data_IF_861056632690
#
_entry.id   IF_861056632690
#
_cell.length_a   1.000
_cell.length_b   1.000
_cell.length_c   1.000
_cell.angle_alpha   90.00
_cell.angle_beta   90.00
_cell.angle_gamma   90.00
#
_symmetry.space_group_name_H-M   'P 1'
#
loop_
_entity.id
_entity.type
_entity.pdbx_description
1 polymer ?
#
# COMPACT_ATOMS: atom_id res chain seq x y z
N UNK A 1 -1.35 -6.54 4.81
CA UNK A 1 -1.83 -6.88 3.46
C UNK A 1 -0.49 -6.11 3.50
N UNK A 2 0.12 -6.86 2.08
CA UNK A 2 1.61 -6.14 1.62
C UNK A 2 0.70 -5.36 0.14
N UNK A 3 1.44 -4.10 0.04
CA UNK A 3 0.86 -3.43 -1.24
C UNK A 3 2.24 -3.00 -2.12
N UNK A 4 2.38 -3.09 -3.60
CA UNK A 4 2.88 -2.82 -4.45
C UNK A 4 1.96 -2.18 -5.52
N UNK A 5 3.21 -1.32 -6.59
CA UNK A 5 3.05 -0.70 -7.49
C UNK A 5 3.08 -1.33 -8.97
N UNK A 6 2.75 -1.43 -10.06
CA UNK A 6 3.49 -1.87 -11.29
C UNK A 6 2.93 -0.81 -12.31
N UNK A 7 4.48 -0.35 -12.71
CA UNK A 7 4.24 1.22 -13.15
C UNK A 7 4.72 1.14 -14.74
N UNK A 8 4.48 2.14 -15.75
CA UNK A 8 4.76 2.12 -16.92
C UNK A 8 4.27 2.86 -18.25
N UNK A 9 4.70 2.59 -19.34
CA UNK A 9 4.42 3.08 -20.70
C UNK A 9 2.92 2.61 -20.78
N UNK A 10 2.08 2.93 -21.86
CA UNK A 10 0.55 2.12 -22.33
C UNK A 10 1.98 1.00 -23.48
N UNK A 11 1.44 -0.23 -23.55
CA UNK A 11 1.89 -1.55 -24.44
C UNK A 11 3.15 -1.75 -23.93
N UNK A 12 3.84 -1.29 -22.52
CA UNK A 12 5.12 -1.67 -21.59
C UNK A 12 5.00 -3.15 -21.45
N UNK A 13 3.62 -4.11 -21.21
CA UNK A 13 3.77 -5.13 -21.17
C UNK A 13 3.05 -5.35 -19.33
N UNK A 14 2.70 -4.55 -19.06
CA UNK A 14 2.22 -3.79 -17.20
C UNK A 14 1.03 -5.06 -17.15
N UNK A 15 -0.10 -5.05 -17.59
CA UNK A 15 -1.12 -5.58 -17.60
C UNK A 15 -0.90 -7.31 -17.62
N UNK A 16 0.05 -7.59 -18.77
CA UNK A 16 0.62 -8.97 -18.56
C UNK A 16 1.03 -9.39 -17.50
N UNK A 17 2.13 -8.55 -16.93
CA UNK A 17 3.10 -8.88 -15.73
C UNK A 17 1.99 -9.13 -14.66
N UNK A 18 1.17 -7.99 -14.60
CA UNK A 18 0.44 -7.60 -12.96
C UNK A 18 -0.37 -9.21 -13.43
N UNK A 19 -1.46 -9.87 -14.31
CA UNK A 19 -1.80 -10.83 -14.80
C UNK A 19 -0.90 -12.18 -14.05
N UNK A 20 0.19 -12.55 -14.59
CA UNK A 20 1.46 -13.17 -14.35
C UNK A 20 1.14 -13.52 -12.78
N UNK A 21 1.91 -12.01 -12.57
CA UNK A 21 1.90 -12.26 -10.46
C UNK A 21 0.81 -12.51 -9.80
N UNK A 22 -0.55 -12.06 -10.22
CA UNK A 22 -2.39 -12.75 -9.51
C UNK A 22 -2.18 -14.16 -9.69
N UNK A 23 -1.71 -14.63 -10.95
CA UNK A 23 -2.10 -15.90 -10.79
C UNK A 23 -1.02 -16.61 -10.72
N UNK A 24 0.17 -16.91 -10.28
CA UNK A 24 1.09 -17.23 -9.56
C UNK A 24 0.98 -17.16 -7.86
N UNK A 25 0.60 -16.08 -7.53
CA UNK A 25 0.13 -15.39 -5.77
C UNK A 25 -1.11 -16.49 -5.73
N UNK A 26 -1.97 -16.52 -6.88
CA UNK A 26 -2.97 -17.66 -6.55
C UNK A 26 -2.91 -18.91 -6.67
N UNK A 27 -1.78 -19.06 -7.04
CA UNK A 27 -1.30 -20.73 -7.08
C UNK A 27 -0.15 -21.02 -5.78
N UNK A 28 0.29 -20.24 -5.25
CA UNK A 28 0.66 -19.99 -3.73
C UNK A 28 -0.22 -19.65 -2.71
N UNK A 29 -0.91 -19.77 -2.84
CA UNK A 29 -2.27 -19.53 -1.96
C UNK A 29 -2.57 -18.24 -1.58
N UNK A 30 -2.17 -17.15 -1.56
CA UNK A 30 -2.14 -16.30 -1.46
C UNK A 30 -3.96 -15.53 -1.96
N UNK A 31 -4.49 -14.72 -0.87
CA UNK A 31 -5.46 -14.02 -1.54
C UNK A 31 -5.00 -12.79 -1.71
N UNK A 32 -5.62 -12.10 -3.17
CA UNK A 32 -4.90 -11.07 -4.42
C UNK A 32 -5.96 -10.06 -4.56
N UNK A 33 -5.34 -8.58 -3.84
CA UNK A 33 -6.73 -7.47 -4.93
C UNK A 33 -5.77 -7.27 -6.14
N UNK A 34 -6.59 -6.76 -6.56
CA UNK A 34 -5.98 -5.69 -7.34
C UNK A 34 -6.25 -3.95 -7.31
N UNK A 35 -5.52 -2.63 -7.68
CA UNK A 35 -6.38 -1.60 -8.26
C UNK A 35 -5.95 -1.17 -9.29
N UNK A 36 -6.83 -0.27 -10.27
CA UNK A 36 -6.24 0.14 -11.52
C UNK A 36 -6.86 1.50 -11.57
N UNK A 37 -5.78 2.42 -11.85
CA UNK A 37 -5.29 3.64 -11.83
C UNK A 37 -6.01 3.76 -13.34
N UNK A 38 -7.23 4.84 -13.91
CA UNK A 38 -7.31 5.00 -15.31
C UNK A 38 -6.70 6.43 -15.51
N UNK A 39 -6.48 6.53 -16.43
CA UNK A 39 -5.47 7.84 -16.67
C UNK A 39 -6.35 8.24 -17.87
N UNK A 40 -7.54 8.56 -17.90
CA UNK A 40 -8.60 8.95 -18.72
C UNK A 40 -9.42 10.11 -17.56
N UNK A 41 -9.44 11.60 -18.17
CA UNK A 41 -10.20 12.34 -17.73
C UNK A 41 -11.97 12.00 -17.22
N UNK A 42 -12.67 11.63 -18.41
CA UNK A 42 -13.89 11.67 -18.63
C UNK A 42 -14.03 9.98 -19.17
N UNK A 43 -13.53 9.18 -17.70
CA UNK A 43 -13.59 8.04 -17.41
C UNK A 43 -14.57 7.61 -16.98
N UNK A 44 -15.80 7.02 -17.13
CA UNK A 44 -16.82 6.62 -16.21
C UNK A 44 -17.08 4.88 -17.20
N UNK A 45 -17.07 4.14 -16.04
CA UNK A 45 -17.73 2.80 -16.34
C UNK A 45 -19.38 2.07 -16.10
N UNK A 46 -19.73 3.40 -15.87
CA UNK A 46 -21.62 3.14 -15.76
C UNK A 46 -21.90 3.78 -17.22
N UNK A 47 -22.54 3.25 -18.07
CA UNK A 47 -23.22 3.46 -19.39
C UNK A 47 -24.26 4.31 -19.32
N UNK A 48 -24.39 5.19 -20.29
CA UNK A 48 -25.57 6.41 -20.11
C UNK A 48 -26.89 5.74 -20.25
N UNK A 49 -27.98 6.13 -19.82
CA UNK A 49 -29.18 5.52 -19.68
C UNK A 49 -29.37 4.45 -18.76
N UNK A 50 -28.33 3.91 -18.19
CA UNK A 50 -28.73 2.51 -17.61
C UNK A 50 -29.95 2.98 -16.07
N UNK A 51 -30.30 2.36 -15.46
CA UNK A 51 -30.63 2.28 -13.92
C UNK A 51 -29.81 3.27 -12.96
N UNK A 52 -28.48 2.43 -12.65
CA UNK A 52 -27.64 2.79 -11.72
C UNK A 52 -27.15 4.68 -12.37
N UNK A 53 -27.20 4.97 -14.06
CA UNK A 53 -26.82 6.03 -14.46
C UNK A 53 -27.54 7.18 -13.85
N UNK A 54 -28.85 6.67 -14.01
CA UNK A 54 -30.45 7.60 -13.58
C UNK A 54 -30.07 7.68 -11.94
N UNK A 55 -29.35 6.89 -11.23
CA UNK A 55 -29.46 7.12 -9.81
C UNK A 55 -28.08 7.85 -9.72
N UNK A 56 -27.54 7.89 -10.19
CA UNK A 56 -26.11 8.64 -10.24
C UNK A 56 -27.12 10.27 -10.61
N UNK A 57 -27.11 10.39 -11.77
CA UNK A 57 -27.85 12.22 -12.41
C UNK A 57 -28.86 12.02 -11.30
N UNK A 58 -29.49 11.81 -10.58
CA UNK A 58 -30.79 12.16 -9.48
C UNK A 58 -30.32 12.58 -8.46
N UNK A 59 -28.56 12.41 -8.12
CA UNK A 59 -27.41 13.07 -6.98
C UNK A 59 -27.32 11.94 -6.30
N UNK A 60 -27.38 10.38 -6.27
CA UNK A 60 -26.58 9.47 -5.22
C UNK A 60 -25.58 9.93 -5.12
N UNK A 61 -24.66 10.16 -4.03
CA UNK A 61 -23.43 10.20 -3.91
C UNK A 61 -22.57 8.85 -4.26
N UNK A 62 -23.37 7.22 -3.79
CA UNK A 62 -22.96 6.31 -3.96
C UNK A 62 -23.99 5.19 -4.59
N UNK A 63 -23.90 4.84 -5.76
CA UNK A 63 -24.47 3.27 -6.20
C UNK A 63 -23.80 2.48 -6.06
N UNK A 64 -24.99 1.43 -6.10
CA UNK A 64 -24.48 0.35 -5.48
C UNK A 64 -25.25 -0.95 -6.84
N UNK A 65 -24.55 -1.66 -7.74
CA UNK A 65 -25.17 -2.56 -8.68
C UNK A 65 -24.88 -3.68 -7.72
N UNK A 66 -26.31 -4.42 -7.32
CA UNK A 66 -26.09 -5.69 -7.09
C UNK A 66 -26.71 -7.12 -8.12
N UNK A 67 -25.69 -8.14 -8.49
CA UNK A 67 -26.52 -8.64 -9.49
C UNK A 67 -25.64 -10.35 -8.67
N UNK A 68 -26.39 -11.41 -9.21
CA UNK A 68 -26.31 -12.42 -9.04
C UNK A 68 -24.89 -13.21 -8.86
N UNK A 69 -23.80 -12.60 -9.26
CA UNK A 69 -22.55 -13.11 -9.24
C UNK A 69 -21.58 -11.97 -9.29
N UNK A 70 -21.90 -10.70 -8.74
CA UNK A 70 -20.83 -9.25 -8.93
C UNK A 70 -21.95 -8.67 -7.78
N UNK A 71 -20.84 -7.49 -7.62
CA UNK A 71 -21.34 -6.40 -6.90
C UNK A 71 -20.67 -5.17 -7.03
N UNK A 72 -21.11 -4.01 -8.01
CA UNK A 72 -20.10 -2.62 -7.88
C UNK A 72 -20.69 -1.57 -6.90
N UNK A 73 -19.69 -1.17 -6.87
CA UNK A 73 -19.48 -0.11 -5.63
C UNK A 73 -19.68 1.52 -6.40
N UNK A 74 -20.05 2.14 -6.71
CA UNK A 74 -19.62 3.28 -7.31
C UNK A 74 -20.06 4.34 -6.87
N UNK A 75 -18.74 5.35 -6.55
CA UNK A 75 -18.29 6.75 -6.32
C UNK A 75 -18.08 7.72 -7.16
N UNK A 76 -19.16 8.58 -6.89
CA UNK A 76 -18.78 9.41 -7.91
C UNK A 76 -17.69 10.67 -7.49
N UNK A 77 -16.60 10.12 -7.06
CA UNK A 77 -15.95 11.15 -6.87
C UNK A 77 -14.16 9.80 -6.50
N UNK A 78 -12.86 10.88 -6.93
CA UNK A 78 -11.83 10.38 -7.22
C UNK A 78 -11.54 9.85 -5.35
N UNK A 79 -11.31 8.40 -5.44
CA UNK A 79 -10.60 8.13 -3.56
C UNK A 79 -9.44 7.97 -3.64
N UNK A 80 -8.91 8.62 -2.90
CA UNK A 80 -7.38 8.57 -2.09
C UNK A 80 -6.87 7.10 -2.03
N UNK A 81 -6.09 5.99 -2.53
CA UNK A 81 -5.04 4.59 -2.11
C UNK A 81 -5.62 4.15 -0.81
N UNK A 82 -5.43 5.31 0.20
CA UNK A 82 -5.73 4.89 1.95
C UNK A 82 -7.20 4.33 1.60
N UNK A 83 -8.35 5.11 1.41
CA UNK A 83 -9.79 5.24 1.40
C UNK A 83 -10.32 3.70 0.55
N UNK A 84 -9.21 3.70 -1.05
CA UNK A 84 -9.57 2.24 -1.42
C UNK A 84 -9.20 1.02 -0.64
N UNK A 85 -7.97 1.22 -0.23
CA UNK A 85 -7.56 0.04 0.35
C UNK A 85 -8.01 -0.07 1.42
N UNK A 86 -9.05 0.41 2.32
CA UNK A 86 -9.88 -0.06 3.32
C UNK A 86 -10.58 -1.30 2.66
N UNK A 87 -11.22 -1.14 1.70
CA UNK A 87 -12.04 -2.32 1.47
C UNK A 87 -11.46 -3.88 0.85
N UNK A 88 -9.92 -3.97 0.93
CA UNK A 88 -9.26 -4.87 0.78
C UNK A 88 -8.85 -5.54 1.75
N UNK A 89 -9.32 -7.03 2.47
CA UNK A 89 -8.50 -8.23 3.23
C UNK A 89 -7.74 -9.31 2.62
N UNK A 90 -7.63 -8.07 2.01
CA UNK A 90 -6.21 -9.33 1.10
C UNK A 90 -4.90 -9.77 1.50
N UNK A 91 -4.12 -10.45 0.95
CA UNK A 91 -2.56 -10.62 1.57
C UNK A 91 -1.80 -9.68 0.74
N UNK A 92 -1.97 -9.57 -0.71
CA UNK A 92 -1.29 -8.78 -1.28
C UNK A 92 -2.35 -7.91 -2.25
N UNK A 93 -2.19 -6.49 -2.74
CA UNK A 93 -2.82 -5.76 -3.10
C UNK A 93 -1.40 -5.02 -4.27
N UNK A 94 -1.91 -5.32 -5.48
CA UNK A 94 -1.16 -5.03 -6.50
C UNK A 94 -2.47 -3.72 -7.19
N UNK A 95 -1.30 -2.52 -7.10
CA UNK A 95 -1.90 -1.17 -8.05
C UNK A 95 -1.27 -1.30 -9.45
N UNK A 96 -2.22 -0.86 -10.60
CA UNK A 96 -1.96 -1.20 -11.80
C UNK A 96 -1.70 0.74 -11.66
N UNK A 97 -0.63 0.87 -12.10
CA UNK A 97 -0.40 2.68 -12.65
C UNK A 97 -0.67 3.63 -11.72
N UNK A 98 -0.25 3.54 -10.49
CA UNK A 98 -0.52 4.21 -9.47
C UNK A 98 0.61 4.77 -8.88
N UNK A 99 1.00 5.84 -9.62
CA UNK A 99 2.59 6.48 -9.27
C UNK A 99 2.70 7.12 -7.96
N UNK A 100 1.99 8.05 -7.36
CA UNK A 100 1.88 8.86 -6.28
C UNK A 100 1.21 7.69 -4.95
N UNK A 101 1.87 6.66 -5.08
CA UNK A 101 1.71 5.87 -3.37
C UNK A 101 3.19 5.98 -2.90
N UNK A 102 3.40 5.90 -1.78
CA UNK A 102 4.76 5.35 -0.95
C UNK A 102 4.49 3.96 -1.08
N UNK A 103 4.31 2.67 -1.78
CA UNK A 103 5.00 1.52 -1.79
C UNK A 103 5.59 1.24 -2.48
N UNK A 104 6.35 -0.26 -2.38
CA UNK A 104 7.14 -0.69 -3.40
C UNK A 104 6.58 -0.82 -4.90
N UNK A 105 7.79 -0.78 -5.84
CA UNK A 105 7.46 -0.22 -7.37
C UNK A 105 8.36 -1.27 -8.07
N UNK A 106 7.36 -1.93 -9.28
CA UNK A 106 8.09 -3.00 -10.11
C UNK A 106 7.70 -1.57 -11.89
N UNK A 107 9.10 -1.40 -12.68
CA UNK A 107 8.86 -0.72 -13.62
C UNK A 107 8.63 -1.37 -14.52
N UNK A 108 7.84 -1.54 -15.59
CA UNK A 108 7.78 -2.06 -17.25
C UNK A 108 7.97 -1.28 -17.90
N UNK A 109 8.81 -1.40 -19.13
CA UNK A 109 9.35 -0.98 -19.84
C UNK A 109 9.73 -1.15 -21.26
N UNK A 110 10.05 -0.41 -21.94
CA UNK A 110 10.61 -0.82 -23.57
C UNK A 110 11.92 -0.78 -23.57
N UNK A 111 12.25 0.72 -23.15
CA UNK A 111 13.82 1.35 -23.14
C UNK A 111 14.12 1.85 -21.79
N UNK A 112 15.70 1.77 -21.53
CA UNK A 112 16.30 2.10 -20.51
C UNK A 112 16.05 3.96 -19.95
N UNK A 113 15.63 4.48 -21.52
CA UNK A 113 14.98 5.28 -20.73
C UNK A 113 13.68 5.67 -20.24
N UNK A 114 12.58 5.35 -20.11
CA UNK A 114 10.96 5.14 -19.80
C UNK A 114 11.68 4.39 -18.09
N UNK A 115 13.04 3.71 -17.94
CA UNK A 115 13.15 3.38 -16.71
C UNK A 115 13.61 4.45 -15.87
N UNK A 116 14.40 4.98 -16.58
CA UNK A 116 14.90 6.21 -15.95
C UNK A 116 13.79 7.61 -15.40
N UNK A 117 12.47 7.49 -16.40
CA UNK A 117 11.94 8.67 -16.30
C UNK A 117 11.01 8.20 -14.85
N UNK A 118 10.78 7.34 -14.56
CA UNK A 118 10.15 6.63 -13.79
C UNK A 118 11.35 6.21 -12.13
N UNK A 119 11.79 5.96 -12.33
CA UNK A 119 12.66 5.62 -11.60
C UNK A 119 13.12 6.18 -9.90
N UNK A 120 12.60 5.73 -8.59
CA UNK A 120 12.65 6.14 -7.15
C UNK A 120 13.35 5.38 -7.06
N UNK A 121 13.61 5.37 -5.36
CA UNK A 121 14.05 4.80 -4.62
C UNK A 121 13.23 3.93 -3.60
N UNK A 122 11.35 3.35 -4.32
CA UNK A 122 10.83 2.25 -3.76
C UNK A 122 10.98 1.22 -5.36
N UNK A 123 11.67 1.76 -6.33
CA UNK A 123 11.72 0.64 -7.20
C UNK A 123 13.02 -0.26 -7.08
N UNK A 124 12.22 -1.71 -6.88
CA UNK A 124 13.06 -2.68 -6.44
C UNK A 124 13.05 -3.99 -7.88
N UNK A 125 12.16 -3.95 -8.31
CA UNK A 125 12.37 -5.10 -9.78
C UNK A 125 11.86 -3.96 -11.47
N UNK A 126 12.61 -4.70 -12.41
CA UNK A 126 12.34 -4.04 -13.54
C UNK A 126 11.80 -5.19 -14.04
N UNK A 127 10.62 -5.30 -15.00
CA UNK A 127 9.95 -6.26 -15.96
C UNK A 127 9.75 -5.56 -17.21
N UNK A 128 8.16 -6.09 -18.05
CA UNK A 128 7.83 -5.83 -19.26
C UNK A 128 8.79 -6.04 -20.52
N UNK A 129 8.95 -5.71 -21.37
CA UNK A 129 9.27 -6.13 -23.14
C UNK A 129 10.92 -5.93 -22.59
N UNK A 130 11.59 -4.84 -22.04
CA UNK A 130 12.51 -5.31 -21.57
C UNK A 130 13.54 -5.70 -20.86
N UNK A 131 12.94 -6.81 -20.63
CA UNK A 131 13.16 -8.29 -19.51
C UNK A 131 13.78 -8.92 -21.17
N UNK A 132 13.50 -9.25 -22.08
CA UNK A 132 14.28 -9.92 -23.39
C UNK A 132 15.16 -9.52 -23.76
N UNK A 133 15.99 -8.45 -23.05
CA UNK A 133 16.94 -7.56 -23.73
C UNK A 133 18.09 -7.61 -22.76
N UNK A 134 17.48 -7.38 -21.50
CA UNK A 134 18.34 -6.98 -20.10
C UNK A 134 17.59 -8.20 -19.04
N UNK A 135 18.95 -8.28 -18.28
CA UNK A 135 18.72 -8.86 -16.97
C UNK A 135 18.86 -8.35 -15.48
N UNK A 136 19.59 -7.21 -15.60
CA UNK A 136 19.83 -6.12 -14.58
C UNK A 136 19.78 -4.18 -15.33
N UNK A 137 19.52 -3.65 -14.38
CA UNK A 137 19.76 -2.38 -15.02
C UNK A 137 20.08 -1.69 -13.45
N UNK A 138 20.86 -0.99 -13.59
CA UNK A 138 21.37 0.09 -12.28
C UNK A 138 21.20 -0.35 -10.91
N UNK A 139 21.68 -2.23 -10.54
CA UNK A 139 21.67 -2.66 -9.83
C UNK A 139 19.92 -3.04 -9.55
N UNK A 140 19.07 -2.99 -10.32
CA UNK A 140 18.16 -3.61 -10.17
C UNK A 140 17.43 -5.25 -11.15
N UNK A 141 16.96 -5.55 -10.23
CA UNK A 141 16.90 -7.03 -11.32
C UNK A 141 15.82 -6.70 -12.82
N UNK A 142 16.29 -7.15 -13.56
CA UNK A 142 14.78 -6.77 -14.45
C UNK A 142 14.68 -8.73 -14.57
N UNK A 143 13.41 -8.79 -14.56
CA UNK A 143 12.81 -10.29 -14.53
C UNK A 143 11.65 -9.95 -15.49
N UNK A 144 11.85 -10.96 -16.11
CA UNK A 144 10.63 -11.45 -17.25
C UNK A 144 9.55 -12.24 -16.83
N UNK A 145 8.56 -11.62 -16.59
CA UNK A 145 7.37 -12.13 -16.13
C UNK A 145 6.67 -13.19 -17.03
N UNK A 146 6.82 -13.75 -18.25
CA UNK A 146 6.30 -14.35 -18.77
C UNK A 146 7.59 -15.86 -18.57
N UNK A 147 8.99 -15.95 -18.41
CA UNK A 147 9.55 -16.54 -18.57
C UNK A 147 9.91 -17.00 -17.11
N UNK A 148 9.79 -16.13 -16.39
CA UNK A 148 10.56 -16.18 -15.00
C UNK A 148 9.53 -16.08 -13.84
N UNK A 149 8.47 -15.85 -14.11
CA UNK A 149 7.42 -15.71 -12.77
C UNK A 149 7.69 -15.98 -11.72
N UNK A 150 8.25 -17.37 -11.32
CA UNK A 150 8.16 -17.22 -9.70
C UNK A 150 9.49 -16.61 -9.27
N UNK A 151 10.65 -16.47 -10.22
CA UNK A 151 11.80 -15.69 -9.50
C UNK A 151 11.17 -14.26 -9.10
N UNK A 152 10.25 -13.80 -9.89
CA UNK A 152 9.62 -11.91 -9.91
C UNK A 152 8.63 -12.38 -8.38
N UNK A 153 8.14 -13.36 -8.48
CA UNK A 153 6.88 -13.30 -7.37
C UNK A 153 8.07 -13.51 -5.94
N UNK A 154 9.00 -15.05 -5.64
CA UNK A 154 9.88 -14.43 -4.97
C UNK A 154 10.83 -13.25 -4.72
N UNK A 155 10.85 -12.58 -5.59
CA UNK A 155 11.73 -10.96 -4.98
C UNK A 155 10.20 -10.27 -4.51
N UNK A 156 8.92 -9.87 -4.85
CA UNK A 156 8.18 -9.54 -4.39
C UNK A 156 7.67 -9.92 -2.82
N UNK A 157 8.05 -11.22 -2.80
CA UNK A 157 7.62 -11.03 -1.43
C UNK A 157 8.32 -11.47 -0.20
N UNK A 158 9.81 -11.38 -0.79
CA UNK A 158 11.08 -10.90 -0.22
C UNK A 158 11.04 -8.95 0.15
N UNK A 159 10.90 -8.08 -1.05
CA UNK A 159 10.81 -6.89 -0.89
C UNK A 159 9.74 -6.35 -0.91
N UNK A 160 8.44 -7.09 -0.68
CA UNK A 160 7.44 -5.97 -0.44
C UNK A 160 7.09 -6.18 1.33
N UNK A 161 7.32 -5.05 2.13
CA UNK A 161 7.19 -5.06 3.86
C UNK A 161 5.71 -5.02 3.52
N UNK A 162 4.99 -4.92 4.37
CA UNK A 162 3.66 -4.88 5.18
C UNK A 162 3.46 -2.94 5.06
N UNK A 163 2.72 -2.31 4.28
CA UNK A 163 2.15 -1.26 4.22
C UNK A 163 2.55 -0.45 5.79
N UNK A 164 3.27 0.60 5.22
CA UNK A 164 3.48 1.65 6.82
C UNK A 164 2.36 2.77 6.01
N UNK A 165 1.70 2.77 7.40
CA UNK A 165 0.56 4.29 7.47
C UNK A 165 1.65 5.59 6.84
N UNK A 166 0.75 6.51 6.48
CA UNK A 166 1.51 7.50 5.84
C UNK A 166 1.70 8.56 6.75
N UNK A 167 2.43 8.93 7.23
CA UNK A 167 3.09 9.68 7.93
C UNK A 167 2.99 11.28 7.57
N UNK A 168 1.88 11.97 8.20
CA UNK A 168 2.42 13.85 8.30
C UNK A 168 3.37 14.55 8.57
N UNK A 169 3.80 14.20 9.61
CA UNK A 169 5.23 14.53 10.36
C UNK A 169 6.34 13.05 9.74
N UNK A 170 7.90 13.87 10.49
CA UNK A 170 8.80 12.68 9.76
C UNK A 170 8.87 11.66 11.22
N UNK A 171 8.80 10.33 10.59
CA UNK A 171 9.27 9.38 11.87
C UNK A 171 11.05 9.12 11.18
N UNK A 172 11.32 8.47 12.16
CA UNK A 172 12.88 8.44 12.53
C UNK A 172 13.70 9.65 11.86
N UNK A 173 13.33 10.45 11.59
CA UNK A 173 13.29 11.83 10.85
C UNK A 173 13.85 12.01 9.38
N UNK A 174 12.50 10.74 8.89
CA UNK A 174 12.86 10.67 7.60
C UNK A 174 10.95 10.63 7.18
N UNK A 175 10.84 11.23 5.40
CA UNK A 175 9.34 11.03 4.99
C UNK A 175 9.14 9.12 5.11
N UNK A 176 7.69 9.04 4.52
CA UNK A 176 7.04 8.18 4.45
C UNK A 176 7.83 7.06 3.22
N UNK A 177 8.05 7.76 1.90
CA UNK A 177 8.79 7.61 0.77
C UNK A 177 10.56 7.22 1.29
N UNK A 178 10.98 7.99 1.94
CA UNK A 178 12.64 7.94 2.19
C UNK A 178 12.56 6.65 3.52
N UNK A 179 11.63 6.00 4.33
CA UNK A 179 11.95 4.79 5.17
C UNK A 179 11.05 3.91 4.31
N UNK A 180 10.70 3.91 3.68
CA UNK A 180 10.44 2.33 2.64
C UNK A 180 11.35 2.60 1.36
N UNK A 181 12.31 3.26 0.66
CA UNK A 181 13.04 2.82 0.23
C UNK A 181 14.49 2.39 0.94
N UNK A 182 14.55 2.71 2.28
CA UNK A 182 15.68 2.08 3.55
C UNK A 182 15.22 0.64 3.82
N UNK A 183 13.86 0.72 3.84
CA UNK A 183 13.43 -0.95 3.78
C UNK A 183 13.83 -1.53 3.03
N UNK A 184 13.49 -1.14 1.38
CA UNK A 184 13.71 -1.87 0.59
C UNK A 184 15.65 -2.34 -0.09
N UNK A 185 16.38 -1.68 0.73
CA UNK A 185 17.52 -1.51 1.15
C UNK A 185 18.15 -2.05 1.87
N UNK A 186 17.88 -2.37 3.16
CA UNK A 186 17.56 -3.48 4.24
C UNK A 186 18.84 -2.77 5.19
N UNK A 187 18.37 -1.74 4.99
CA UNK A 187 19.03 -0.39 5.72
C UNK A 187 18.50 -0.37 7.19
N UNK A 188 16.86 -0.03 7.75
CA UNK A 188 15.71 0.01 8.62
C UNK A 188 14.85 -1.20 8.37
N UNK A 189 14.67 -2.06 9.95
CA UNK A 189 13.30 -3.29 9.51
C UNK A 189 12.12 -2.57 9.18
N UNK A 190 11.56 -3.31 8.72
CA UNK A 190 10.24 -2.85 9.22
C UNK A 190 9.14 -3.01 10.83
N UNK A 191 9.56 -3.68 11.11
CA UNK A 191 9.61 -3.57 12.97
C UNK A 191 9.74 -2.35 13.59
N UNK A 192 11.40 -2.02 13.18
CA UNK A 192 11.77 -0.95 13.84
C UNK A 192 10.31 0.33 13.91
N UNK A 193 10.06 0.58 12.77
CA UNK A 193 8.36 1.65 13.14
C UNK A 193 7.99 1.21 13.69
N UNK A 194 7.62 0.38 13.77
CA UNK A 194 5.96 -0.19 15.13
C UNK A 194 6.93 -0.07 16.33
N UNK A 195 8.55 -0.58 16.57
CA UNK A 195 8.97 -0.10 17.78
C UNK A 195 9.46 0.44 18.42
N UNK A 196 9.22 1.73 17.81
CA UNK A 196 9.94 3.65 17.94
C UNK A 196 8.10 3.82 18.74
N UNK A 197 7.10 2.55 19.01
CA UNK A 197 5.66 2.91 19.70
C UNK A 197 6.23 3.31 20.35
N UNK A 198 6.19 4.78 21.32
CA UNK A 198 6.06 5.05 22.87
C UNK A 198 5.36 4.51 23.43
N UNK A 199 3.75 4.26 23.11
CA UNK A 199 2.82 3.41 23.88
C UNK A 199 2.71 2.40 23.14
N UNK A 200 1.52 1.29 23.94
CA UNK A 200 1.02 0.34 23.03
C UNK A 200 -0.49 0.66 23.87
N UNK A 201 -1.52 0.30 23.31
CA UNK A 201 -2.82 0.32 23.23
C UNK A 201 -3.77 -1.20 22.97
N UNK A 202 -4.13 -1.63 23.95
CA UNK A 202 -5.28 -2.75 23.69
C UNK A 202 -6.24 -2.44 23.93
N UNK A 203 -7.21 -3.45 23.67
CA UNK A 203 -8.41 -3.64 23.38
C UNK A 203 -9.01 -4.97 23.85
N UNK A 204 -9.60 -5.30 24.58
CA UNK A 204 -10.09 -7.17 25.26
C UNK A 204 -8.36 -8.10 24.69
N UNK A 205 -7.47 -7.33 25.35
CA UNK A 205 -5.96 -8.09 24.68
C UNK A 205 -5.84 -8.20 23.82
N UNK A 206 -6.30 -7.41 22.64
CA UNK A 206 -5.96 -7.13 21.55
C UNK A 206 -4.71 -6.28 21.56
N UNK A 207 -3.93 -5.87 20.74
CA UNK A 207 -2.71 -4.72 20.10
C UNK A 207 -3.91 -3.77 19.03
N UNK A 208 -3.75 -2.09 19.10
CA UNK A 208 -3.93 -1.48 18.82
C UNK A 208 -3.31 -0.61 18.11
N UNK A 209 -3.08 -0.96 16.42
CA UNK A 209 -2.31 -0.04 15.70
C UNK A 209 -2.33 1.04 15.62
N UNK A 210 -1.45 2.23 16.00
CA UNK A 210 -1.29 3.63 16.71
C UNK A 210 -1.34 4.12 15.45
N UNK A 211 -1.04 5.09 14.93
CA UNK A 211 -0.43 6.26 13.92
C UNK A 211 0.58 7.14 15.01
N UNK A 212 1.12 7.81 14.49
CA UNK A 212 2.23 8.39 15.77
C UNK A 212 1.79 9.43 16.22
N UNK A 213 0.82 10.08 15.29
CA UNK A 213 0.10 11.31 15.29
C UNK A 213 -1.03 10.70 17.18
N UNK A 214 -1.62 10.10 16.85
CA UNK A 214 -2.57 9.33 17.84
C UNK A 214 -1.51 8.43 19.00
N UNK A 215 -0.20 8.04 19.06
CA UNK A 215 0.79 7.85 19.95
C UNK A 215 1.24 8.95 20.80
N UNK A 216 1.71 10.05 20.06
CA UNK A 216 1.95 11.48 20.17
C UNK A 216 1.20 11.91 21.21
N UNK A 217 -0.46 12.45 20.68
CA UNK A 217 -1.50 12.61 21.85
C UNK A 217 -1.39 12.02 23.03
N UNK A 218 -1.38 10.38 22.58
CA UNK A 218 -1.97 9.45 24.44
C UNK A 218 -0.44 9.46 25.25
N UNK A 219 0.86 9.46 24.67
CA UNK A 219 1.73 9.60 25.45
C UNK A 219 1.92 10.86 26.09
N UNK A 220 2.08 12.03 25.27
CA UNK A 220 1.84 13.22 26.30
C UNK A 220 0.51 13.48 27.19
N UNK A 221 -0.29 13.40 26.76
CA UNK A 221 -1.51 13.40 27.80
C UNK A 221 -0.94 12.45 29.25
N UNK A 222 -0.70 11.10 28.80
CA UNK A 222 -0.62 10.39 30.23
C UNK A 222 0.70 10.79 30.86
N UNK A 223 1.76 11.06 30.22
CA UNK A 223 2.91 12.04 31.00
C UNK A 223 2.63 13.12 31.22
N UNK A 224 1.50 13.87 30.85
CA UNK A 224 1.30 15.11 30.88
C UNK A 224 0.31 15.32 32.79
N UNK A 225 -0.10 14.05 33.30
CA UNK A 225 -0.58 13.53 34.37
C UNK A 225 0.30 12.79 35.63
N UNK A 226 0.48 11.96 34.74
CA UNK A 226 1.94 11.37 35.84
C UNK A 226 3.15 11.67 36.10
N UNK A 227 3.51 12.56 35.31
CA UNK A 227 4.67 13.53 35.99
C UNK A 227 4.38 14.12 37.31
N UNK A 228 3.42 14.69 37.35
CA UNK A 228 3.19 15.74 38.59
C UNK A 228 2.27 14.52 39.63
N UNK A 229 2.33 13.22 39.72
CA UNK A 229 2.11 12.04 40.70
C UNK A 229 3.51 12.20 41.39
N UNK A 230 3.11 11.93 43.16
CA UNK A 230 4.10 11.30 43.42
C UNK A 230 4.84 9.92 43.43
N UNK A 231 6.26 10.19 43.61
CA UNK A 231 6.57 8.99 43.24
C UNK A 231 6.84 8.28 41.41
N UNK A 232 6.68 9.17 40.80
CA UNK A 232 6.90 9.14 39.41
C UNK A 232 8.40 9.43 38.93
N UNK A 233 9.58 8.57 38.48
CA UNK A 233 10.81 7.87 38.62
C UNK A 233 11.02 8.43 36.68
N UNK A 234 11.74 9.26 35.79
CA UNK A 234 12.24 9.28 34.75
C UNK A 234 12.35 7.65 34.24
N UNK A 235 11.59 7.40 33.42
CA UNK A 235 11.76 6.32 32.19
C UNK A 235 10.95 4.77 33.35
N UNK A 236 10.32 5.11 34.26
CA UNK A 236 9.36 4.49 35.31
C UNK A 236 8.19 3.69 33.50
N UNK A 237 8.45 2.19 33.70
CA UNK A 237 7.09 1.26 32.90
C UNK A 237 5.76 2.52 33.61
N UNK A 238 5.04 3.14 33.19
CA UNK A 238 3.10 3.42 33.54
C UNK A 238 2.31 2.55 32.47
N UNK A 239 1.50 2.12 33.64
CA UNK A 239 0.36 0.84 33.02
C UNK A 239 -0.90 1.42 33.41
N UNK A 240 -1.61 1.77 32.22
CA UNK A 240 -3.35 2.45 33.02
C UNK A 240 -4.05 1.54 32.36
N UNK A 241 -4.98 1.22 33.58
CA UNK A 241 -5.99 0.21 33.02
C UNK A 241 -7.60 1.20 33.05
N UNK A 242 -8.23 1.27 32.35
CA UNK A 242 -9.64 1.65 31.70
C UNK A 242 -10.47 0.54 32.00
N UNK A 243 -12.10 0.53 32.88
CA UNK A 243 -12.76 -0.76 32.22
C UNK A 243 -14.25 0.61 32.55
N UNK A 244 -14.54 0.29 31.27
CA UNK A 244 -16.11 0.86 30.80
C UNK A 244 -16.90 0.39 31.52
N UNK A 245 -17.58 1.51 32.45
CA UNK A 245 -18.75 1.03 33.44
C UNK A 245 -19.59 1.25 32.29
N UNK A 246 -21.17 0.23 31.77
CA UNK A 246 -21.95 0.36 31.21
C UNK A 246 -23.15 1.64 31.51
#
# INVERSE_FOLDING_TARGET
MRVFSVCGITQSGKTTTIENIIREFKKRKYSVGSVKEIHYEEFEIDDEGTNTYRHKTAGSSLVTARGYNETDILYQKKLSIEDILKFYYHDYVVLEGVMDSNVPKIITAHTTKEIDEKLDGLVFAISGRIAEDITEYKGIPVINSIKDIEKLVDLIEEKVYRKIPDFKEECLGFDTKEIGAKILNDEINREDIDNNSKIKLLIDDTEIDLVPFVQNILYNSVIGVVKELDGFKKSSKIKIEIEEVR
#
